data_IF_256045024723
#
_entry.id   IF_256045024723
#
_cell.length_a   1.000
_cell.length_b   1.000
_cell.length_c   1.000
_cell.angle_alpha   90.00
_cell.angle_beta   90.00
_cell.angle_gamma   90.00
#
_symmetry.space_group_name_H-M   'P 1'
#
loop_
_entity.id
_entity.type
_entity.pdbx_description
1 polymer ?
#
# COMPACT_ATOMS: atom_id res chain seq x y z
N UNK A 1 19.57 15.30 0.49
CA UNK A 1 18.44 14.74 -0.16
C UNK A 1 18.23 15.73 -1.79
N UNK A 2 17.73 15.22 -2.97
CA UNK A 2 17.98 16.25 -3.89
C UNK A 2 17.29 17.46 -3.93
N UNK A 3 16.74 18.24 -3.92
CA UNK A 3 16.04 20.01 -4.06
C UNK A 3 14.84 19.35 -5.09
N UNK A 4 15.39 18.48 -6.10
CA UNK A 4 14.38 18.06 -7.09
C UNK A 4 12.86 17.16 -6.57
N UNK A 5 13.32 16.25 -5.23
CA UNK A 5 12.73 15.44 -4.83
C UNK A 5 11.59 16.40 -3.78
N UNK A 6 12.21 17.26 -3.12
CA UNK A 6 11.43 18.26 -2.53
C UNK A 6 9.67 18.93 -3.14
N UNK A 7 10.75 19.56 -4.60
CA UNK A 7 9.65 20.15 -5.54
C UNK A 7 8.70 19.05 -5.90
N UNK A 8 9.10 17.14 -6.26
CA UNK A 8 8.25 16.35 -7.13
C UNK A 8 7.52 16.04 -5.78
N UNK A 9 7.88 15.82 -4.61
CA UNK A 9 7.09 15.68 -3.50
C UNK A 9 5.78 16.55 -2.84
N UNK A 10 6.22 18.15 -3.34
CA UNK A 10 5.47 19.11 -2.62
C UNK A 10 4.04 18.98 -4.00
N UNK A 11 4.59 19.07 -5.30
CA UNK A 11 3.70 19.12 -6.43
C UNK A 11 2.93 17.84 -6.10
N UNK A 12 2.80 16.43 -6.07
CA UNK A 12 2.10 15.89 -5.72
C UNK A 12 1.53 15.49 -4.62
N UNK A 13 1.68 16.28 -3.36
CA UNK A 13 0.98 16.65 -2.24
C UNK A 13 -0.23 17.33 -2.66
N UNK A 14 -0.03 18.61 -3.33
CA UNK A 14 -0.84 19.60 -3.69
C UNK A 14 -1.86 18.70 -4.80
N UNK A 15 -1.93 17.43 -5.41
CA UNK A 15 -2.24 17.26 -6.72
C UNK A 15 -3.61 16.38 -5.87
N UNK A 16 -3.07 15.66 -4.75
CA UNK A 16 -3.79 14.76 -3.95
C UNK A 16 -4.85 15.28 -2.77
N UNK A 17 -3.75 16.20 -1.94
CA UNK A 17 -4.74 16.85 -1.20
C UNK A 17 -5.38 17.99 -1.38
N UNK A 18 -4.72 18.70 -2.52
CA UNK A 18 -4.87 20.17 -2.73
C UNK A 18 -4.38 21.07 -1.50
N UNK A 19 -3.50 20.89 -0.79
CA UNK A 19 -3.14 21.68 0.45
C UNK A 19 -1.39 21.73 -0.37
N UNK A 20 -1.20 23.10 -0.04
CA UNK A 20 0.38 23.56 -0.06
C UNK A 20 1.62 23.11 0.94
N UNK A 21 1.53 21.75 1.00
CA UNK A 21 2.48 21.86 2.36
C UNK A 21 4.05 22.69 2.30
N UNK A 22 4.77 23.26 3.30
CA UNK A 22 6.04 23.77 2.78
C UNK A 22 7.14 23.39 2.82
N UNK A 23 8.12 23.19 2.06
CA UNK A 23 9.47 23.10 1.50
C UNK A 23 10.06 22.58 3.22
N UNK A 24 10.17 23.61 4.08
CA UNK A 24 10.66 22.43 5.60
C UNK A 24 9.76 21.62 5.69
N UNK A 25 8.73 21.23 5.78
CA UNK A 25 7.92 20.21 6.86
C UNK A 25 8.13 18.92 5.26
N UNK A 26 8.00 19.39 4.51
CA UNK A 26 8.78 17.77 3.05
C UNK A 26 10.18 17.60 4.06
N UNK A 27 11.26 18.61 4.21
CA UNK A 27 12.32 18.55 3.79
C UNK A 27 12.18 17.25 5.26
N UNK A 28 11.55 17.72 6.45
CA UNK A 28 11.67 17.89 8.10
C UNK A 28 11.59 15.82 8.50
N UNK A 29 9.90 16.25 7.45
CA UNK A 29 8.91 14.35 7.71
C UNK A 29 8.92 13.82 6.62
N UNK A 30 8.98 13.94 5.57
CA UNK A 30 9.09 13.40 4.22
C UNK A 30 10.04 12.54 4.01
N UNK A 31 11.10 13.76 3.20
CA UNK A 31 12.54 13.68 2.89
C UNK A 31 13.55 11.81 3.94
N UNK A 32 13.49 11.97 5.40
CA UNK A 32 13.91 11.13 6.25
C UNK A 32 13.69 9.74 5.89
N UNK A 33 12.07 9.47 5.36
CA UNK A 33 11.29 7.95 4.84
C UNK A 33 12.02 7.77 3.74
N UNK A 34 12.25 8.53 2.68
CA UNK A 34 13.08 8.42 1.40
C UNK A 34 14.42 7.95 1.79
N UNK A 35 15.47 8.70 2.48
CA UNK A 35 16.82 8.55 3.23
C UNK A 35 16.73 6.92 4.04
N UNK A 36 15.65 6.56 4.57
CA UNK A 36 15.58 5.24 5.84
C UNK A 36 15.19 4.48 4.94
N UNK A 37 14.51 4.47 3.89
CA UNK A 37 13.89 3.17 2.69
C UNK A 37 15.45 2.92 2.30
N UNK A 38 16.22 4.46 1.61
CA UNK A 38 17.55 3.69 0.66
C UNK A 38 18.33 3.24 1.51
N UNK A 39 18.89 4.16 2.09
CA UNK A 39 19.78 3.58 2.54
C UNK A 39 19.98 2.58 3.61
N UNK A 40 18.54 1.46 3.89
CA UNK A 40 18.50 0.58 4.40
C UNK A 40 19.02 -0.72 3.98
N UNK A 41 19.56 -1.76 4.62
CA UNK A 41 19.84 -3.03 3.95
C UNK A 41 18.48 -3.70 3.96
N UNK A 42 17.36 -3.57 4.51
CA UNK A 42 16.23 -3.93 4.74
C UNK A 42 15.56 -3.68 3.27
N UNK A 43 14.48 -4.81 2.15
CA UNK A 43 13.67 -4.77 1.03
C UNK A 43 12.26 -4.49 1.48
N UNK A 44 12.17 -4.66 2.43
CA UNK A 44 10.63 -4.86 3.28
C UNK A 44 10.15 -3.66 4.20
N UNK A 45 9.03 -3.14 4.26
CA UNK A 45 8.58 -2.03 5.40
C UNK A 45 7.34 -1.75 5.32
N UNK A 46 6.91 -1.39 6.69
CA UNK A 46 5.50 -1.53 6.85
C UNK A 46 5.33 -0.41 7.37
N UNK A 47 3.96 0.41 6.70
CA UNK A 47 3.11 1.49 6.74
C UNK A 47 2.17 1.79 7.87
N UNK A 48 2.06 2.01 8.86
CA UNK A 48 1.00 1.55 9.98
C UNK A 48 0.44 2.74 10.22
N UNK A 49 -0.46 3.10 10.87
CA UNK A 49 -1.27 4.31 11.53
C UNK A 49 -2.38 4.30 11.46
N UNK A 50 -3.17 5.33 11.73
CA UNK A 50 -4.56 5.03 12.31
C UNK A 50 -5.75 5.65 10.97
N UNK A 51 -6.75 5.15 10.79
CA UNK A 51 -7.57 5.94 8.98
C UNK A 51 -7.42 6.84 9.11
N UNK A 52 -7.12 7.06 7.56
CA UNK A 52 -7.45 9.24 7.78
C UNK A 52 -5.66 9.58 7.91
N UNK A 53 -4.99 8.99 7.99
CA UNK A 53 -3.99 9.75 8.28
C UNK A 53 -2.92 9.64 6.91
N UNK A 54 -3.36 9.76 5.96
CA UNK A 54 -2.41 9.70 4.66
C UNK A 54 -1.66 9.52 4.35
N UNK A 55 -1.91 7.38 4.75
CA UNK A 55 -1.13 6.23 4.47
C UNK A 55 -1.05 5.59 2.87
N UNK A 56 -1.92 5.66 3.06
CA UNK A 56 -2.14 5.70 1.10
C UNK A 56 -1.44 7.03 -0.15
N UNK A 57 -1.62 8.10 0.72
CA UNK A 57 -1.29 9.48 -0.27
C UNK A 57 0.20 9.13 -0.16
N UNK A 58 1.10 9.00 1.58
CA UNK A 58 2.54 8.78 0.79
C UNK A 58 2.96 7.28 0.73
N UNK A 59 2.51 6.34 0.34
CA UNK A 59 2.09 5.33 -0.61
C UNK A 59 2.67 5.69 -1.94
N UNK A 60 1.65 6.47 -2.05
CA UNK A 60 1.51 7.09 -3.72
C UNK A 60 2.41 7.76 -3.88
N UNK A 61 2.97 8.76 -2.61
CA UNK A 61 4.28 9.78 -3.42
C UNK A 61 5.33 8.77 -3.12
N UNK A 62 5.64 7.71 -2.32
CA UNK A 62 6.71 7.38 -2.42
C UNK A 62 7.07 6.16 -3.66
N UNK A 63 5.98 5.25 -4.04
CA UNK A 63 6.13 4.65 -5.48
C UNK A 63 6.59 5.52 -6.54
N UNK A 64 5.99 6.57 -6.91
CA UNK A 64 6.26 7.77 -7.92
C UNK A 64 8.20 8.13 -7.94
N UNK A 65 8.42 8.63 -6.79
CA UNK A 65 9.27 9.62 -6.10
C UNK A 65 10.57 8.42 -6.46
N UNK A 66 10.34 6.90 -5.46
CA UNK A 66 11.42 6.39 -5.58
C UNK A 66 11.79 5.44 -7.27
N UNK A 67 10.43 5.46 -8.23
CA UNK A 67 11.05 5.03 -9.17
C UNK A 67 11.77 6.09 -10.39
N UNK A 68 11.10 7.51 -10.05
CA UNK A 68 11.93 8.66 -10.58
C UNK A 68 13.18 8.69 -10.26
N UNK A 69 13.58 9.09 -9.06
CA UNK A 69 14.96 9.70 -8.47
C UNK A 69 15.97 8.68 -8.25
N UNK A 70 15.68 7.31 -8.10
CA UNK A 70 16.02 6.29 -7.63
C UNK A 70 16.36 4.98 -8.41
N UNK A 71 15.40 5.27 -9.69
CA UNK A 71 15.33 3.97 -10.31
C UNK A 71 14.37 2.86 -9.49
N UNK A 72 13.87 3.13 -8.47
CA UNK A 72 13.77 1.36 -7.26
C UNK A 72 12.37 1.85 -7.48
N UNK A 73 11.79 0.70 -8.15
CA UNK A 73 10.66 -0.54 -8.31
C UNK A 73 9.55 -0.43 -7.20
N UNK A 74 9.21 -0.46 -6.51
CA UNK A 74 8.36 -1.33 -5.53
C UNK A 74 7.30 -2.05 -5.53
N UNK A 75 6.74 -2.97 -4.60
CA UNK A 75 5.68 -3.50 -4.81
C UNK A 75 4.94 -3.09 -3.57
N UNK A 76 3.97 -2.64 -3.70
CA UNK A 76 3.10 -1.53 -2.59
C UNK A 76 2.09 -2.68 -2.35
N UNK A 77 1.42 -3.01 -0.93
CA UNK A 77 0.36 -4.18 -0.99
C UNK A 77 0.04 -3.40 0.32
N UNK A 78 -1.31 -2.77 0.02
CA UNK A 78 -2.60 -3.01 0.96
C UNK A 78 -3.04 -3.81 1.42
N UNK A 79 -3.05 -4.09 3.04
CA UNK A 79 -3.95 -5.00 4.17
C UNK A 79 -5.37 -5.17 3.32
N UNK A 80 -6.22 -3.77 3.21
CA UNK A 80 -7.38 -3.67 2.65
C UNK A 80 -7.56 -4.46 1.33
N UNK A 81 -6.97 -4.37 0.41
CA UNK A 81 -6.86 -4.82 -0.87
C UNK A 81 -7.09 -6.85 -0.25
N UNK A 82 -6.69 -7.19 0.67
CA UNK A 82 -6.88 -8.35 1.19
C UNK A 82 -7.75 -8.66 1.85
N UNK A 83 -9.00 -7.65 2.61
CA UNK A 83 -10.04 -8.08 2.87
C UNK A 83 -10.50 -9.64 1.70
N UNK A 84 -11.41 -10.56 2.78
CA UNK A 84 -11.78 -11.78 2.50
C UNK A 84 -13.32 -11.01 1.95
N UNK A 85 -14.13 -12.12 1.26
CA UNK A 85 -15.12 -11.48 0.40
C UNK A 85 -16.31 -11.60 0.83
N UNK A 86 -17.38 -11.16 1.16
CA UNK A 86 -18.41 -10.94 1.74
C UNK A 86 -19.44 -12.40 1.63
N UNK A 87 -19.20 -13.42 0.82
CA UNK A 87 -19.61 -14.71 0.76
C UNK A 87 -18.50 -15.67 2.28
N UNK A 88 -17.09 -15.14 2.05
CA UNK A 88 -16.51 -16.17 2.96
C UNK A 88 -16.72 -14.95 4.02
N UNK A 89 -16.62 -14.25 4.65
CA UNK A 89 -16.98 -13.24 5.93
C UNK A 89 -18.74 -13.76 6.30
N UNK A 90 -19.72 -14.16 5.57
CA UNK A 90 -20.46 -14.66 5.78
C UNK A 90 -20.58 -16.04 6.27
N UNK A 91 -19.72 -17.12 5.94
CA UNK A 91 -19.70 -17.97 6.43
C UNK A 91 -18.44 -18.15 7.36
N UNK A 92 -18.04 -17.27 7.99
CA UNK A 92 -16.96 -17.26 9.41
C UNK A 92 -17.86 -16.71 10.23
N UNK A 93 -18.50 -15.81 9.81
CA UNK A 93 -19.88 -15.27 10.98
C UNK A 93 -20.52 -16.19 11.52
N UNK A 94 -21.00 -17.36 10.70
CA UNK A 94 -22.16 -17.97 10.99
C UNK A 94 -21.31 -19.44 11.73
N UNK A 95 -20.04 -19.76 11.39
CA UNK A 95 -19.08 -21.42 11.76
C UNK A 95 -18.05 -20.66 12.97
N UNK A 96 -17.62 -19.36 13.15
CA UNK A 96 -16.84 -18.94 14.55
C UNK A 96 -17.25 -17.78 15.29
N UNK A 97 -17.74 -16.92 15.38
CA UNK A 97 -18.59 -15.71 15.54
C UNK A 97 -18.99 -14.10 14.65
N UNK A 98 -20.26 -14.08 15.20
CA UNK A 98 -20.73 -13.02 13.89
C UNK A 98 -20.12 -11.40 13.86
N UNK A 99 -19.35 -11.48 14.97
CA UNK A 99 -18.79 -9.87 14.33
C UNK A 99 -17.94 -10.11 12.92
N UNK A 100 -17.41 -11.49 12.08
CA UNK A 100 -16.86 -11.55 11.19
C UNK A 100 -17.28 -11.76 9.93
N UNK A 101 -19.19 -11.15 9.97
CA UNK A 101 -19.21 -10.17 9.03
C UNK A 101 -18.65 -8.88 8.54
N UNK A 102 -18.03 -8.56 9.47
CA UNK A 102 -17.95 -6.93 9.04
C UNK A 102 -16.20 -7.85 8.76
N UNK A 103 -16.12 -6.09 8.18
CA UNK A 103 -14.25 -6.20 7.68
C UNK A 103 -13.69 -5.07 8.24
N UNK A 104 -12.81 -5.65 8.79
CA UNK A 104 -11.34 -4.58 9.66
C UNK A 104 -11.12 -5.54 11.06
N UNK A 105 -12.05 -6.40 11.58
CA UNK A 105 -11.94 -7.24 12.86
C UNK A 105 -10.56 -8.28 12.82
N UNK A 106 -9.63 -8.30 13.27
CA UNK A 106 -8.83 -10.12 13.01
C UNK A 106 -9.43 -11.06 12.56
N UNK A 107 -9.23 -11.21 11.73
CA UNK A 107 -9.53 -12.80 10.98
C UNK A 107 -10.48 -12.55 9.50
N UNK A 108 -10.62 -11.20 9.19
CA UNK A 108 -11.45 -11.27 7.72
C UNK A 108 -10.15 -10.84 6.71
N UNK A 109 -9.54 -11.17 6.84
CA UNK A 109 -8.37 -10.96 5.82
C UNK A 109 -7.45 -12.09 5.14
N UNK A 110 -7.03 -12.66 3.95
CA UNK A 110 -6.88 -13.82 3.34
C UNK A 110 -5.12 -13.31 3.41
N UNK A 111 -4.68 -13.25 4.84
CA UNK A 111 -3.38 -13.42 5.18
C UNK A 111 -2.50 -14.28 4.29
N UNK A 112 -2.94 -15.91 4.18
CA UNK A 112 -2.41 -16.84 2.87
C UNK A 112 -1.84 -16.17 1.44
N UNK A 113 -2.81 -15.49 1.14
CA UNK A 113 -2.83 -14.93 -0.41
C UNK A 113 -1.64 -14.12 -0.10
N UNK A 114 -2.00 -13.07 0.67
CA UNK A 114 -1.09 -11.92 1.00
C UNK A 114 0.66 -12.01 1.13
N UNK A 115 0.88 -13.30 2.03
CA UNK A 115 2.25 -13.79 2.30
C UNK A 115 2.53 -14.52 1.08
N UNK A 116 1.71 -15.21 -0.18
CA UNK A 116 2.39 -15.71 -1.29
C UNK A 116 2.53 -15.04 -1.84
N UNK A 117 1.52 -13.55 -2.22
CA UNK A 117 1.97 -12.59 -3.10
C UNK A 117 3.71 -11.71 -2.52
N UNK A 118 3.38 -11.68 -1.70
CA UNK A 118 5.13 -11.54 -1.08
C UNK A 118 6.08 -12.35 -1.19
N UNK A 119 6.25 -13.78 -1.05
CA UNK A 119 6.69 -14.71 -1.91
C UNK A 119 6.85 -14.31 -2.92
N UNK A 120 5.71 -14.49 -4.20
CA UNK A 120 5.91 -14.22 -5.82
C UNK A 120 7.37 -13.16 -5.90
N UNK A 121 7.11 -11.64 -5.36
CA UNK A 121 7.51 -10.87 -5.63
C UNK A 121 9.54 -10.94 -5.00
N UNK A 122 9.45 -11.70 -3.85
CA UNK A 122 10.84 -12.26 -3.46
C UNK A 122 11.31 -13.25 -4.42
N UNK A 123 10.94 -14.17 -4.97
CA UNK A 123 11.24 -14.99 -6.06
C UNK A 123 11.22 -14.78 -7.56
N UNK A 124 10.89 -13.23 -7.63
CA UNK A 124 10.59 -12.89 -9.09
C UNK A 124 10.00 -13.80 -10.20
N UNK A 125 8.60 -14.56 -9.50
CA UNK A 125 7.36 -15.34 -9.71
C UNK A 125 6.12 -14.27 -10.29
N UNK A 126 6.12 -13.80 -11.61
CA UNK A 126 5.16 -12.91 -12.09
C UNK A 126 3.94 -13.57 -12.89
N UNK A 127 2.76 -12.94 -13.70
CA UNK A 127 2.42 -11.78 -12.80
C UNK A 127 1.79 -11.69 -11.27
N UNK A 128 1.72 -11.28 -10.87
CA UNK A 128 1.01 -11.04 -9.31
C UNK A 128 -0.16 -10.44 -9.39
N UNK A 129 -1.09 -10.86 -9.87
CA UNK A 129 -2.44 -10.19 -9.51
C UNK A 129 -2.96 -9.92 -8.25
N UNK A 130 -2.89 -8.96 -7.58
CA UNK A 130 -2.83 -8.44 -6.50
C UNK A 130 -4.90 -8.25 -6.29
N UNK A 131 -5.54 -8.16 -5.57
CA UNK A 131 -6.61 -8.16 -5.33
C UNK A 131 -7.05 -7.18 -5.48
N UNK A 132 -8.41 -6.37 -5.40
CA UNK A 132 -8.96 -4.92 -5.45
C UNK A 132 -10.06 -5.20 -4.52
N UNK A 133 -9.92 -4.59 -3.55
CA UNK A 133 -11.31 -4.71 -2.57
C UNK A 133 -12.17 -3.14 -2.64
N UNK A 134 -13.50 -3.59 -3.36
CA UNK A 134 -14.25 -2.15 -3.28
C UNK A 134 -15.21 -2.12 -1.87
N UNK A 135 -14.38 -0.72 -1.02
CA UNK A 135 -15.19 -0.51 0.27
C UNK A 135 -16.79 -0.08 -0.12
N UNK A 136 -17.35 0.40 -1.23
CA UNK A 136 -18.76 1.01 -1.32
C UNK A 136 -19.45 -0.31 -1.16
N UNK A 137 -19.04 -1.36 -2.42
CA UNK A 137 -19.76 -2.52 -2.52
C UNK A 137 -19.87 -3.61 -1.12
N UNK A 138 -18.51 -3.04 -0.49
CA UNK A 138 -17.91 -4.06 0.38
C UNK A 138 -17.48 -5.55 0.62
N UNK A 139 -17.06 -5.50 -1.22
CA UNK A 139 -16.78 -7.30 -1.51
C UNK A 139 -15.72 -6.86 -2.62
N UNK A 140 -14.31 -8.14 -2.78
CA UNK A 140 -13.62 -8.16 -3.73
C UNK A 140 -14.02 -7.98 -5.10
N UNK A 141 -13.46 -7.25 -5.78
CA UNK A 141 -13.66 -7.03 -7.71
C UNK A 141 -13.26 -8.37 -8.19
N UNK A 142 -13.81 -8.90 -8.98
CA UNK A 142 -13.18 -9.96 -10.04
C UNK A 142 -12.23 -8.87 -10.62
N UNK A 143 -11.95 -7.77 -10.99
CA UNK A 143 -10.33 -7.18 -11.69
C UNK A 143 -9.66 -7.34 -10.72
N UNK A 144 -8.45 -7.44 -10.60
CA UNK A 144 -7.07 -7.49 -10.36
C UNK A 144 -6.35 -6.11 -10.81
N UNK A 145 -5.30 -5.80 -9.85
CA UNK A 145 -3.81 -4.84 -10.08
C UNK A 145 -2.79 -6.23 -9.96
N UNK A 146 -2.29 -6.31 -11.75
CA UNK A 146 -1.44 -7.23 -12.26
C UNK A 146 -0.16 -6.38 -12.62
N UNK A 147 0.59 -6.93 -11.43
CA UNK A 147 1.85 -6.61 -11.53
C UNK A 147 2.90 -7.43 -12.36
N UNK A 148 3.49 -7.14 -13.50
CA UNK A 148 3.79 -7.99 -15.00
C UNK A 148 5.86 -8.08 -14.56
N UNK A 149 6.42 -7.36 -13.70
CA UNK A 149 7.78 -7.54 -13.62
C UNK A 149 8.58 -7.05 -12.33
N UNK A 150 9.36 -7.51 -11.81
CA UNK A 150 10.12 -6.67 -11.14
C UNK A 150 11.19 -5.89 -11.95
N UNK A 151 11.39 -4.09 -11.98
CA UNK A 151 12.49 -3.82 -12.61
C UNK A 151 13.68 -4.14 -11.74
#
# INVERSE_FOLDING_TARGET
MPEQLIYSVQKQLIELTNIKFSKKYIETYICPIFEYIISSKKNKFLIAGSQGIGKSTLMHILENNLKIFYNKEILSLSLDDYYLTKKQRTSLSKKIHPLLITRGVPGTHDIKKLLKHVRCFDRSIYPINIPIFDKINDDRLTKVKKIKTKA
#
